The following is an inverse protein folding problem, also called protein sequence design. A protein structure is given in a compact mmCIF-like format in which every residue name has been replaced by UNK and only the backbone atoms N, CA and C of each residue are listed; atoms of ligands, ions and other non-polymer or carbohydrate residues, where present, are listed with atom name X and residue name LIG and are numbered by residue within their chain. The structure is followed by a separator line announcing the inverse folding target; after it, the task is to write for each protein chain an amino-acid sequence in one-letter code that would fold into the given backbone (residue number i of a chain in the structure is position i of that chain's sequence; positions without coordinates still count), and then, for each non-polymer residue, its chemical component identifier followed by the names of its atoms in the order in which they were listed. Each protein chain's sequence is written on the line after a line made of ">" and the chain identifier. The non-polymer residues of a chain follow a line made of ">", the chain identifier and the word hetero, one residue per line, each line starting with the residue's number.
data_IF_878389765182
#
_entry.id   IF_878389765182
#
_cell.length_a   1.000
_cell.length_b   1.000
_cell.length_c   1.000
_cell.angle_alpha   90.00
_cell.angle_beta   90.00
_cell.angle_gamma   90.00
#
_symmetry.space_group_name_H-M   'P 1'
#
loop_
_entity.id
_entity.type
_entity.pdbx_description
1 polymer ?
#
# COMPACT_ATOMS: atom_id res chain seq x y z
N UNK A 1 21.90 4.76 -15.92
CA UNK A 1 20.67 5.02 -16.23
C UNK A 1 19.45 4.73 -15.94
N UNK A 2 17.98 5.75 -15.80
CA UNK A 2 17.33 5.46 -14.62
C UNK A 2 16.10 5.16 -15.52
N UNK A 3 14.98 3.89 -15.13
CA UNK A 3 13.92 3.60 -15.99
C UNK A 3 12.38 3.83 -15.28
N UNK A 4 11.67 5.00 -16.18
CA UNK A 4 9.95 4.04 -15.68
C UNK A 4 9.19 3.45 -16.09
N UNK A 5 8.82 2.45 -15.40
CA UNK A 5 7.84 1.43 -16.15
C UNK A 5 6.45 1.57 -15.74
N UNK A 6 5.31 1.46 -16.84
CA UNK A 6 4.17 1.46 -16.45
C UNK A 6 3.91 -0.04 -17.23
N UNK A 7 3.74 -1.22 -16.34
CA UNK A 7 3.17 -2.50 -17.80
C UNK A 7 1.66 -2.92 -17.33
N UNK A 8 1.19 -2.51 -16.19
CA UNK A 8 -0.43 -2.66 -16.29
C UNK A 8 -1.31 -1.81 -17.26
N UNK A 9 -2.14 -2.04 -18.17
CA UNK A 9 -3.30 -1.46 -18.48
C UNK A 9 -4.28 -0.86 -17.67
N UNK A 10 -4.26 -0.17 -16.47
CA UNK A 10 -4.87 0.61 -16.09
C UNK A 10 -6.57 1.05 -16.57
N UNK A 11 -7.69 0.34 -15.92
CA UNK A 11 -9.43 0.74 -16.28
C UNK A 11 -9.40 1.18 -15.17
N UNK A 12 -10.49 2.26 -14.93
CA UNK A 12 -10.31 3.67 -13.78
C UNK A 12 -12.25 3.54 -14.29
N UNK A 13 -13.10 4.29 -13.06
CA UNK A 13 -14.07 5.11 -12.87
C UNK A 13 -15.11 3.73 -12.80
N UNK A 14 -16.48 4.46 -12.74
CA UNK A 14 -17.60 3.65 -12.45
C UNK A 14 -17.53 3.04 -13.62
N UNK A 15 -18.08 1.80 -13.51
CA UNK A 15 -18.16 0.61 -13.87
C UNK A 15 -16.95 0.15 -14.76
N UNK A 16 -15.86 0.38 -14.53
CA UNK A 16 -14.79 -0.36 -14.67
C UNK A 16 -14.67 -1.79 -14.77
N UNK A 17 -15.41 -2.12 -14.17
CA UNK A 17 -15.70 -3.81 -13.96
C UNK A 17 -16.84 -4.63 -15.53
N UNK A 18 -16.88 -3.18 -16.34
CA UNK A 18 -17.45 -3.93 -17.72
C UNK A 18 -16.21 -4.53 -18.49
N UNK A 19 -15.03 -4.40 -18.43
CA UNK A 19 -13.93 -4.62 -19.30
C UNK A 19 -13.97 -6.04 -19.22
N UNK A 20 -13.99 -6.72 -18.02
CA UNK A 20 -14.44 -7.80 -17.93
C UNK A 20 -15.62 -8.79 -18.79
N UNK A 21 -16.26 -8.37 -19.78
CA UNK A 21 -17.02 -8.47 -20.65
C UNK A 21 -16.15 -8.51 -22.12
N UNK A 22 -15.26 -7.91 -22.69
CA UNK A 22 -14.47 -8.06 -23.36
C UNK A 22 -13.54 -8.39 -23.40
N UNK A 23 -12.59 -9.21 -22.19
CA UNK A 23 -11.44 -9.75 -22.16
C UNK A 23 -11.32 -11.32 -22.89
N UNK A 24 -10.12 -11.51 -23.86
CA UNK A 24 -10.42 -13.09 -24.40
C UNK A 24 -10.08 -14.22 -23.15
N UNK A 25 -10.76 -14.86 -22.71
CA UNK A 25 -11.05 -15.59 -21.66
C UNK A 25 -11.20 -17.40 -21.89
N UNK A 26 -10.50 -18.31 -21.89
CA UNK A 26 -11.58 -19.56 -21.59
C UNK A 26 -11.53 -20.36 -20.60
N UNK A 27 -10.47 -20.36 -19.70
CA UNK A 27 -10.55 -20.70 -18.21
C UNK A 27 -10.11 -19.80 -16.93
N UNK A 28 -10.78 -19.61 -16.34
CA UNK A 28 -10.74 -18.78 -15.07
C UNK A 28 -10.18 -19.21 -13.85
N UNK A 29 -9.02 -18.79 -12.97
CA UNK A 29 -9.21 -18.59 -11.82
C UNK A 29 -9.20 -17.57 -11.12
N UNK A 30 -10.59 -17.38 -10.16
CA UNK A 30 -11.00 -16.51 -9.38
C UNK A 30 -10.26 -16.24 -7.78
N UNK A 31 -9.49 -15.37 -8.00
CA UNK A 31 -8.54 -15.41 -6.44
C UNK A 31 -9.18 -14.38 -5.89
N UNK A 32 -9.74 -14.66 -4.19
CA UNK A 32 -10.36 -13.98 -3.53
C UNK A 32 -10.07 -14.50 -1.67
N UNK A 33 -11.13 -13.30 -1.20
CA UNK A 33 -11.13 -13.86 0.07
C UNK A 33 -12.62 -13.80 0.54
N UNK A 34 -13.05 -14.90 1.85
CA UNK A 34 -14.52 -14.62 1.66
C UNK A 34 -14.93 -13.39 2.16
N UNK A 35 -14.81 -12.52 2.84
CA UNK A 35 -15.52 -11.44 2.80
C UNK A 35 -15.95 -10.79 1.15
N UNK A 36 -14.75 -10.86 0.20
CA UNK A 36 -15.42 -10.51 -1.16
C UNK A 36 -16.64 -11.30 -1.48
N UNK A 37 -16.75 -12.67 -1.29
CA UNK A 37 -18.11 -13.81 -1.14
C UNK A 37 -18.86 -12.98 -0.37
N UNK A 38 -18.88 -12.84 1.08
CA UNK A 38 -19.47 -11.93 1.76
C UNK A 38 -20.65 -11.07 1.56
N UNK A 39 -20.05 -10.35 0.67
CA UNK A 39 -20.57 -8.97 0.73
C UNK A 39 -20.77 -8.88 -0.78
N UNK A 40 -21.22 -9.87 -1.95
CA UNK A 40 -21.33 -9.89 -2.99
C UNK A 40 -20.65 -9.76 -4.39
N UNK A 41 -19.35 -9.46 -3.63
CA UNK A 41 -18.37 -9.05 -4.64
C UNK A 41 -17.72 -9.72 -5.46
N UNK A 42 -17.47 -10.47 -5.14
CA UNK A 42 -17.27 -12.03 -6.02
C UNK A 42 -18.09 -12.30 -6.80
N UNK A 43 -19.64 -12.05 -6.55
CA UNK A 43 -20.62 -12.98 -7.74
C UNK A 43 -20.88 -11.47 -8.74
N UNK A 44 -20.38 -10.41 -8.75
CA UNK A 44 -20.55 -9.62 -9.94
C UNK A 44 -19.35 -10.09 -10.35
N UNK A 45 -18.18 -10.70 -10.11
CA UNK A 45 -17.35 -11.02 -11.34
C UNK A 45 -17.57 -12.32 -12.08
N UNK A 46 -18.41 -13.20 -11.36
CA UNK A 46 -18.66 -14.83 -11.60
C UNK A 46 -19.87 -14.64 -12.44
N UNK A 47 -20.62 -13.64 -12.24
CA UNK A 47 -21.96 -13.31 -13.12
C UNK A 47 -21.40 -13.04 -14.36
N UNK A 48 -20.26 -12.37 -14.57
CA UNK A 48 -20.01 -11.97 -16.07
C UNK A 48 -19.39 -12.90 -16.35
N UNK A 49 -18.80 -13.75 -15.88
CA UNK A 49 -18.39 -15.00 -16.11
C UNK A 49 -19.43 -15.88 -17.09
N UNK A 50 -20.36 -16.52 -15.65
CA UNK A 50 -21.54 -17.52 -15.98
C UNK A 50 -21.62 -16.79 -17.61
N UNK A 51 -22.62 -15.53 -17.38
CA UNK A 51 -23.30 -14.65 -19.33
C UNK A 51 -22.00 -15.43 -19.76
N UNK A 52 -21.01 -14.82 -19.90
CA UNK A 52 -20.06 -15.42 -21.02
C UNK A 52 -19.88 -16.77 -21.61
N UNK A 53 -20.36 -17.97 -20.84
CA UNK A 53 -19.69 -18.74 -20.70
C UNK A 53 -18.79 -20.15 -20.26
N UNK A 54 -18.01 -18.62 -19.65
CA UNK A 54 -16.84 -18.93 -19.43
C UNK A 54 -16.55 -19.83 -18.19
N UNK A 55 -15.38 -20.90 -17.67
CA UNK A 55 -15.11 -22.16 -17.30
C UNK A 55 -14.36 -21.07 -16.36
N UNK A 56 -14.82 -21.47 -15.03
CA UNK A 56 -14.11 -21.01 -13.60
C UNK A 56 -13.71 -21.25 -12.72
N UNK A 57 -12.40 -21.28 -11.85
CA UNK A 57 -12.22 -21.67 -10.55
C UNK A 57 -12.21 -21.06 -9.38
N UNK A 58 -12.87 -21.46 -8.44
CA UNK A 58 -12.80 -20.24 -7.44
C UNK A 58 -11.63 -20.58 -5.94
N UNK A 59 -10.73 -19.24 -6.05
CA UNK A 59 -10.29 -19.55 -4.65
C UNK A 59 -10.16 -18.58 -4.05
N UNK A 60 -11.09 -18.89 -2.71
CA UNK A 60 -11.51 -18.06 -1.58
C UNK A 60 -11.52 -18.03 -0.55
N UNK A 61 -10.80 -19.10 -0.27
CA UNK A 61 -9.51 -19.12 1.22
C UNK A 61 -8.48 -18.17 1.51
N UNK A 62 -8.00 -17.12 1.23
CA UNK A 62 -7.33 -16.56 0.96
C UNK A 62 -7.98 -15.74 2.21
N UNK A 63 -6.47 -15.52 3.34
CA UNK A 63 -6.50 -14.62 4.47
C UNK A 63 -5.35 -13.67 4.56
N UNK A 64 -5.64 -13.12 5.32
CA UNK A 64 -4.48 -11.65 5.77
C UNK A 64 -3.19 -12.35 5.89
N UNK A 65 -2.08 -11.59 5.58
CA UNK A 65 -1.02 -12.22 5.84
C UNK A 65 -0.98 -12.91 4.98
N UNK A 66 -0.62 -13.84 3.52
CA UNK A 66 -0.87 -15.12 3.29
C UNK A 66 0.11 -15.71 3.45
N UNK A 67 0.02 -17.33 3.98
CA UNK A 67 1.44 -18.17 4.46
C UNK A 67 1.89 -19.12 2.95
N UNK A 68 2.64 -19.38 3.55
CA UNK A 68 3.74 -20.40 2.45
C UNK A 68 2.25 -21.58 2.39
N UNK A 69 1.74 -21.94 3.29
CA UNK A 69 0.62 -23.24 2.88
C UNK A 69 -0.23 -22.31 2.33
N UNK A 70 -0.67 -21.44 2.31
CA UNK A 70 -1.95 -20.96 1.48
C UNK A 70 -1.54 -20.40 -0.10
N UNK A 71 0.17 -20.51 0.10
CA UNK A 71 0.48 -20.09 -1.88
C UNK A 71 0.78 -21.40 -2.11
N UNK A 72 0.64 -22.67 -1.60
CA UNK A 72 1.10 -24.16 -2.02
C UNK A 72 -0.26 -24.18 -2.45
N UNK A 73 -1.46 -24.35 -1.80
CA UNK A 73 -2.71 -24.63 -1.47
C UNK A 73 -3.36 -23.99 -3.33
N UNK A 74 -2.84 -22.86 -3.15
CA UNK A 74 -3.17 -22.37 -4.36
C UNK A 74 -2.40 -22.11 -5.76
N UNK A 75 -1.33 -22.70 -5.68
CA UNK A 75 -0.51 -23.42 -6.86
C UNK A 75 -1.12 -24.56 -7.13
N UNK A 76 -1.84 -25.54 -6.48
CA UNK A 76 -2.01 -26.92 -6.55
C UNK A 76 -3.44 -26.79 -7.80
N UNK A 77 -4.13 -25.80 -6.82
CA UNK A 77 -5.16 -25.76 -7.34
C UNK A 77 -5.36 -25.00 -8.47
N UNK A 78 -4.22 -23.76 -8.74
CA UNK A 78 -3.78 -23.52 -10.39
C UNK A 78 -3.54 -24.27 -10.98
N UNK A 79 -2.54 -25.50 -10.80
CA UNK A 79 -2.24 -26.34 -11.92
C UNK A 79 -2.99 -27.68 -11.78
N UNK A 80 -4.03 -27.81 -11.32
CA UNK A 80 -4.93 -28.78 -11.65
C UNK A 80 -5.76 -28.40 -13.13
N UNK A 81 -5.97 -27.15 -13.07
CA UNK A 81 -6.75 -26.87 -14.14
C UNK A 81 -5.89 -25.67 -14.92
N UNK A 82 -4.91 -25.21 -14.99
CA UNK A 82 -4.27 -24.11 -15.56
C UNK A 82 -4.94 -23.13 -16.53
N UNK A 83 -5.09 -21.80 -15.83
CA UNK A 83 -5.67 -20.72 -16.46
C UNK A 83 -5.30 -19.83 -17.46
N UNK A 84 -5.79 -19.29 -18.48
CA UNK A 84 -5.49 -18.46 -19.30
C UNK A 84 -5.92 -17.06 -19.23
N UNK A 85 -6.67 -17.17 -18.30
CA UNK A 85 -6.93 -15.71 -17.10
C UNK A 85 -6.79 -15.85 -15.46
N UNK A 86 -6.44 -15.29 -14.99
CA UNK A 86 -5.93 -15.10 -13.31
C UNK A 86 -6.56 -13.54 -12.99
N UNK A 87 -7.91 -13.82 -12.40
CA UNK A 87 -8.19 -12.80 -11.73
C UNK A 87 -8.48 -12.63 -10.11
N UNK A 88 -7.26 -11.31 -9.55
CA UNK A 88 -7.66 -11.22 -8.31
C UNK A 88 -8.31 -10.41 -7.71
N UNK A 89 -9.61 -10.29 -7.05
CA UNK A 89 -10.23 -9.73 -6.21
C UNK A 89 -10.49 -8.98 -4.95
N UNK A 90 -10.04 -8.12 -4.58
CA UNK A 90 -9.60 -7.99 -2.94
C UNK A 90 -8.61 -7.08 -2.36
N UNK A 91 -8.65 -7.02 -1.43
CA UNK A 91 -7.47 -5.69 -1.16
C UNK A 91 -5.95 -6.50 -1.51
N UNK A 92 -4.87 -6.01 -0.70
CA UNK A 92 -3.43 -6.52 -0.67
C UNK A 92 -3.08 -7.67 -0.52
N UNK A 93 -4.12 -8.75 0.03
CA UNK A 93 -3.09 -9.99 0.60
C UNK A 93 -3.72 -11.19 -0.07
N UNK A 94 -4.80 -10.48 -1.08
CA UNK A 94 -5.38 -11.02 -2.09
C UNK A 94 -4.58 -11.48 -3.52
N UNK A 95 -3.91 -10.16 -4.36
CA UNK A 95 -3.48 -9.56 -5.09
C UNK A 95 -1.97 -10.31 -4.40
N UNK A 96 -1.48 -10.00 -3.86
CA UNK A 96 -0.10 -10.76 -3.31
C UNK A 96 -0.01 -11.93 -3.46
N UNK A 97 -1.40 -12.57 -2.91
CA UNK A 97 -1.41 -14.12 -2.97
C UNK A 97 -1.44 -14.97 -4.33
N UNK A 98 -2.34 -14.04 -5.42
CA UNK A 98 -2.17 -14.37 -6.54
C UNK A 98 -0.73 -14.48 -7.32
N UNK A 99 -0.29 -13.08 -7.13
CA UNK A 99 1.22 -13.22 -8.03
C UNK A 99 2.10 -13.73 -6.88
N UNK A 100 2.44 -14.54 -5.98
CA UNK A 100 2.75 -15.14 -4.93
C UNK A 100 2.56 -16.61 -5.82
N UNK A 101 1.23 -17.28 -6.27
CA UNK A 101 1.48 -18.55 -6.46
C UNK A 101 1.42 -18.51 -8.07
N UNK A 102 1.38 -17.63 -8.70
CA UNK A 102 1.67 -17.73 -10.18
C UNK A 102 3.42 -17.60 -10.62
N UNK A 103 4.12 -16.86 -9.77
CA UNK A 103 5.75 -16.50 -9.20
C UNK A 103 5.81 -17.66 -9.10
N UNK A 104 5.42 -18.67 -8.18
CA UNK A 104 5.91 -19.82 -7.07
C UNK A 104 5.98 -21.05 -8.24
N UNK A 105 4.85 -20.86 -9.02
CA UNK A 105 4.33 -22.29 -9.54
C UNK A 105 5.57 -22.03 -11.19
N UNK A 106 5.41 -20.70 -11.65
CA UNK A 106 5.93 -21.02 -13.02
C UNK A 106 8.31 -21.10 -12.50
N UNK A 107 8.04 -20.72 -11.27
CA UNK A 107 9.62 -20.72 -10.98
C UNK A 107 10.26 -22.71 -10.83
N UNK A 108 8.95 -23.15 -9.97
CA UNK A 108 9.53 -24.39 -9.46
C UNK A 108 8.75 -25.50 -10.06
N UNK A 109 7.78 -25.33 -10.62
CA UNK A 109 7.52 -26.37 -12.35
C UNK A 109 7.37 -25.95 -13.48
N UNK A 110 8.93 -25.33 -13.74
CA UNK A 110 8.84 -25.01 -15.22
C UNK A 110 7.97 -25.82 -16.15
N UNK A 111 7.15 -25.56 -17.21
CA UNK A 111 6.42 -26.38 -18.42
C UNK A 111 6.36 -25.60 -20.02
N UNK A 112 7.05 -25.50 -20.22
CA UNK A 112 6.94 -24.76 -21.85
C UNK A 112 5.61 -24.52 -22.90
N UNK A 113 4.67 -26.08 -21.99
CA UNK A 113 3.48 -26.12 -22.61
C UNK A 113 2.60 -24.88 -22.54
N UNK A 114 3.15 -23.89 -21.26
CA UNK A 114 2.35 -23.43 -20.60
C UNK A 114 2.63 -21.56 -20.33
N UNK A 115 1.92 -21.12 -20.82
CA UNK A 115 1.84 -19.55 -21.51
C UNK A 115 1.31 -19.16 -20.10
N UNK A 116 2.37 -18.44 -19.99
CA UNK A 116 1.81 -16.91 -18.69
C UNK A 116 0.29 -16.72 -18.88
N UNK A 117 -0.43 -17.28 -18.01
CA UNK A 117 -2.12 -16.22 -18.03
C UNK A 117 -1.98 -15.00 -18.29
N UNK A 118 -2.97 -14.26 -18.65
CA UNK A 118 -3.15 -12.89 -18.29
C UNK A 118 -3.35 -12.54 -16.61
N UNK A 119 -2.91 -11.49 -16.11
CA UNK A 119 -3.61 -11.33 -14.76
C UNK A 119 -4.24 -10.38 -14.59
N UNK A 120 -4.87 -9.95 -14.15
CA UNK A 120 -6.10 -8.79 -13.73
C UNK A 120 -5.87 -8.61 -12.00
N UNK A 121 -5.73 -7.57 -11.79
CA UNK A 121 -5.91 -7.21 -10.64
C UNK A 121 -7.01 -6.29 -10.00
N UNK A 122 -7.81 -6.49 -9.78
CA UNK A 122 -9.21 -5.95 -8.63
C UNK A 122 -9.26 -5.80 -7.31
N UNK A 123 -8.27 -4.77 -7.31
CA UNK A 123 -8.31 -3.74 -5.76
C UNK A 123 -9.66 -3.73 -4.90
N UNK A 124 -9.97 -3.89 -4.18
CA UNK A 124 -11.31 -3.77 -3.30
C UNK A 124 -10.64 -3.15 -2.13
N UNK A 125 -9.93 -2.23 -2.28
CA UNK A 125 -9.28 -1.67 -0.62
C UNK A 125 -8.48 -0.52 -1.54
N UNK A 126 -8.39 0.75 -1.15
CA UNK A 126 -8.02 2.34 -1.77
C UNK A 126 -6.40 2.02 -0.62
N UNK A 127 -5.36 1.19 -0.75
CA UNK A 127 -4.34 1.42 0.32
C UNK A 127 -2.93 0.71 -0.60
N UNK A 128 -3.15 -0.21 -0.94
CA UNK A 128 -1.52 -0.76 -0.90
C UNK A 128 -1.10 -0.76 -2.76
N UNK A 129 -1.51 -0.66 -3.74
CA UNK A 129 -1.33 0.26 -4.90
C UNK A 129 -0.79 -1.44 -5.39
N UNK A 130 -0.78 -2.43 -5.19
CA UNK A 130 -0.44 -3.82 -5.19
C UNK A 130 -0.74 -4.50 -6.82
N UNK A 131 -2.07 -4.12 -7.45
CA UNK A 131 -2.68 -3.78 -9.01
C UNK A 131 -1.58 -3.09 -9.35
N UNK A 132 -0.63 -2.26 -9.31
CA UNK A 132 0.83 -1.72 -9.72
C UNK A 132 2.21 -2.15 -9.90
N UNK A 133 2.71 -2.89 -8.71
CA UNK A 133 3.68 -2.90 -8.21
C UNK A 133 4.28 -4.62 -8.68
N UNK A 134 5.57 -4.76 -8.83
CA UNK A 134 6.42 -6.20 -8.92
C UNK A 134 6.37 -6.60 -7.32
N UNK A 135 6.00 -5.82 -6.03
CA UNK A 135 5.84 -6.61 -5.31
C UNK A 135 4.99 -7.60 -4.77
N UNK A 136 5.42 -8.59 -3.83
CA UNK A 136 4.00 -9.48 -3.52
C UNK A 136 4.72 -9.53 -2.09
N UNK A 137 4.23 -9.77 -0.82
CA UNK A 137 4.06 -9.95 0.48
C UNK A 137 4.14 -11.80 1.27
N UNK A 138 4.55 -12.12 1.64
CA UNK A 138 3.80 -13.62 2.15
C UNK A 138 4.54 -13.84 3.41
N UNK A 139 3.75 -14.49 4.47
CA UNK A 139 4.03 -14.93 5.42
C UNK A 139 5.04 -16.02 5.43
N UNK A 140 5.80 -16.08 6.15
CA UNK A 140 7.14 -17.27 6.33
C UNK A 140 7.37 -17.09 8.04
N UNK A 141 6.63 -18.13 8.58
CA UNK A 141 6.61 -17.96 10.34
C UNK A 141 5.74 -16.65 10.62
N UNK A 142 6.95 -16.04 11.71
CA UNK A 142 6.55 -14.63 12.00
C UNK A 142 7.27 -13.63 11.69
N UNK A 143 7.36 -13.59 10.08
CA UNK A 143 8.56 -13.10 9.42
C UNK A 143 7.38 -12.83 7.84
N UNK A 144 7.82 -11.18 7.11
CA UNK A 144 7.55 -11.23 6.24
C UNK A 144 8.35 -11.23 4.90
N UNK A 145 8.08 -12.02 3.96
CA UNK A 145 8.80 -12.29 3.10
C UNK A 145 8.57 -11.91 1.79
N UNK A 146 9.73 -10.21 1.10
CA UNK A 146 8.96 -9.81 0.21
C UNK A 146 9.82 -10.51 -0.86
N UNK A 147 8.63 -10.72 -2.01
CA UNK A 147 9.26 -10.97 -3.58
C UNK A 147 9.10 -9.55 -4.47
N UNK A 148 10.22 -9.72 -4.92
CA UNK A 148 10.58 -8.51 -5.89
C UNK A 148 10.83 -9.49 -7.51
N UNK A 149 10.20 -9.53 -8.20
CA UNK A 149 10.09 -9.73 -9.70
C UNK A 149 9.38 -9.45 -10.39
N UNK A 150 9.52 -8.81 -12.11
CA UNK A 150 8.86 -7.87 -12.77
C UNK A 150 8.23 -8.79 -13.43
N UNK A 151 7.85 -9.78 -13.16
CA UNK A 151 6.80 -10.60 -13.64
C UNK A 151 5.57 -11.02 -12.78
N UNK A 152 5.78 -10.33 -11.45
CA UNK A 152 4.86 -10.14 -10.53
C UNK A 152 3.58 -9.26 -10.83
N UNK A 153 3.75 -8.31 -11.97
CA UNK A 153 2.89 -7.19 -12.21
C UNK A 153 2.29 -7.81 -12.94
N UNK A 154 0.73 -7.18 -12.56
CA UNK A 154 -0.77 -7.15 -13.24
C UNK A 154 -0.48 -7.02 -14.88
N UNK A 155 -1.27 -7.52 -15.50
CA UNK A 155 -1.21 -7.09 -17.11
C UNK A 155 -2.98 -6.17 -17.05
N UNK A 156 -3.30 -6.40 -16.34
CA UNK A 156 -3.97 -4.91 -16.14
C UNK A 156 -4.45 -4.58 -14.94
N UNK A 157 -5.24 -3.19 -14.77
CA UNK A 157 -5.62 -3.24 -13.25
C UNK A 157 -6.62 -2.60 -13.71
N UNK A 158 -8.00 -3.09 -12.27
CA UNK A 158 -9.31 -2.49 -12.40
C UNK A 158 -10.09 -1.94 -11.62
N UNK A 159 -9.94 -0.76 -11.76
CA UNK A 159 -9.76 0.21 -10.03
C UNK A 159 -11.64 0.72 -10.10
N UNK A 160 -12.33 0.07 -10.03
CA UNK A 160 -14.04 0.17 -9.71
C UNK A 160 -14.27 0.92 -8.63
N UNK A 161 -14.95 2.34 -8.06
CA UNK A 161 -15.19 2.66 -7.46
C UNK A 161 -16.12 2.43 -6.20
N UNK A 162 -16.62 1.65 -6.90
CA UNK A 162 -18.46 1.00 -6.13
C UNK A 162 -17.86 -0.42 -5.55
N UNK A 163 -16.56 -0.71 -5.99
CA UNK A 163 -15.87 -1.99 -5.20
C UNK A 163 -15.57 -2.10 -3.95
N UNK A 164 -15.31 -0.40 -3.54
CA UNK A 164 -14.23 -0.11 -2.29
C UNK A 164 -15.70 1.03 -1.16
N UNK A 165 -16.59 1.18 -1.69
CA UNK A 165 -17.91 2.25 -1.08
C UNK A 165 -18.28 1.15 0.32
N UNK A 166 -18.08 -0.21 0.31
CA UNK A 166 -18.18 -0.86 1.49
C UNK A 166 -17.37 -0.75 2.82
N UNK A 167 -16.11 -0.31 2.09
CA UNK A 167 -14.78 -0.21 3.16
C UNK A 167 -15.39 0.60 4.05
N UNK A 168 -15.62 -0.07 5.26
CA UNK A 168 -15.32 0.45 7.16
C UNK A 168 -14.79 2.20 7.30
N UNK A 169 -15.13 2.67 7.82
CA UNK A 169 -14.04 3.95 7.95
C UNK A 169 -13.10 4.02 8.73
N UNK A 170 -12.73 3.15 9.93
CA UNK A 170 -11.25 2.63 10.21
C UNK A 170 -10.48 2.35 9.50
N UNK A 171 -10.91 1.21 8.29
CA UNK A 171 -9.70 0.25 7.67
C UNK A 171 -9.89 2.27 6.09
N UNK A 172 -11.22 2.53 6.15
CA UNK A 172 -10.64 4.09 5.08
C UNK A 172 -9.46 4.66 5.22
N UNK A 173 -9.40 5.11 6.75
CA UNK A 173 -8.62 5.61 7.56
C UNK A 173 -7.12 5.66 7.25
N UNK A 174 -6.99 4.20 7.74
CA UNK A 174 -5.73 3.41 7.71
C UNK A 174 -5.42 2.99 6.52
N UNK A 175 -5.90 2.76 5.32
CA UNK A 175 -5.46 2.64 4.09
C UNK A 175 -5.39 3.98 3.48
N UNK A 176 -6.16 4.55 3.50
CA UNK A 176 -5.65 6.53 3.54
C UNK A 176 -4.62 7.12 3.87
N UNK A 177 -4.14 6.57 5.13
CA UNK A 177 -3.00 7.04 5.53
C UNK A 177 -2.07 6.23 5.03
N UNK A 178 -1.89 5.30 4.63
CA UNK A 178 -0.67 4.59 3.76
C UNK A 178 -0.33 5.19 2.74
N UNK A 179 -1.75 5.57 1.41
CA UNK A 179 -1.55 5.74 0.41
C UNK A 179 -0.65 7.21 0.42
N UNK A 180 -0.94 8.33 1.27
CA UNK A 180 -0.14 9.22 1.93
C UNK A 180 1.13 9.18 2.14
N UNK A 181 1.94 8.28 3.10
CA UNK A 181 3.23 7.70 3.45
C UNK A 181 3.27 7.01 1.69
N UNK A 182 2.75 6.17 1.56
CA UNK A 182 3.97 5.96 -0.06
C UNK A 182 4.18 7.14 -1.08
N UNK A 183 3.46 8.14 -0.92
CA UNK A 183 3.32 9.12 -1.88
C UNK A 183 4.60 10.04 -1.36
N UNK A 184 4.97 10.28 0.16
CA UNK A 184 5.75 11.01 0.63
C UNK A 184 6.72 10.19 0.74
N UNK A 185 7.08 9.48 0.95
CA UNK A 185 8.58 8.30 1.01
C UNK A 185 9.08 8.24 -0.58
N UNK A 186 7.97 7.63 -1.69
CA UNK A 186 9.00 8.14 -3.18
C UNK A 186 8.88 9.37 -3.11
N UNK A 187 8.11 10.51 -2.61
CA UNK A 187 8.75 11.27 -3.33
C UNK A 187 9.69 12.19 -2.82
N UNK A 188 10.34 12.10 -1.42
CA UNK A 188 12.14 12.22 -0.77
C UNK A 188 12.95 11.01 -0.91
N UNK A 189 12.47 9.58 -1.45
CA UNK A 189 12.96 8.80 -1.73
C UNK A 189 14.77 9.06 -3.44
N UNK A 190 15.75 8.40 -2.70
CA UNK A 190 17.27 8.63 -3.08
C UNK A 190 16.45 8.25 -4.55
N UNK A 191 15.41 7.22 -4.83
CA UNK A 191 15.53 6.68 -6.48
C UNK A 191 14.47 7.64 -7.09
N UNK A 192 13.79 8.61 -6.30
CA UNK A 192 12.93 9.78 -6.99
C UNK A 192 13.21 10.29 -8.21
N UNK A 193 12.36 10.41 -9.17
CA UNK A 193 13.17 11.19 -10.39
C UNK A 193 11.39 11.87 -10.57
N UNK A 194 11.12 13.00 -11.40
CA UNK A 194 10.25 13.77 -12.32
C UNK A 194 8.80 12.92 -12.89
N UNK A 195 9.26 11.91 -13.19
CA UNK A 195 7.83 10.83 -13.55
C UNK A 195 7.30 10.15 -12.08
N UNK A 196 8.07 10.00 -10.84
CA UNK A 196 7.49 9.28 -9.57
C UNK A 196 7.12 10.86 -8.93
N UNK A 197 7.44 12.03 -8.89
CA UNK A 197 7.32 13.14 -8.42
C UNK A 197 6.09 13.71 -8.93
N UNK A 198 5.99 13.83 -10.34
CA UNK A 198 4.97 14.19 -11.01
C UNK A 198 3.31 13.68 -10.04
N UNK A 199 3.72 11.87 -9.98
CA UNK A 199 2.09 11.00 -9.55
C UNK A 199 2.49 11.19 -8.56
N UNK A 200 3.57 11.69 -6.87
CA UNK A 200 3.42 11.64 -5.52
C UNK A 200 3.03 12.96 -5.12
N UNK A 201 3.01 13.98 -6.10
CA UNK A 201 2.56 15.32 -5.59
C UNK A 201 1.25 14.98 -5.87
N UNK A 202 0.42 14.51 -7.05
CA UNK A 202 -1.30 14.27 -6.98
C UNK A 202 -1.43 13.69 -6.14
N UNK A 203 -1.00 12.87 -5.48
CA UNK A 203 -1.59 11.75 -4.68
C UNK A 203 -1.81 12.73 -3.29
N UNK A 204 -0.29 13.34 -3.06
CA UNK A 204 -0.58 14.22 -1.83
C UNK A 204 -1.95 14.90 -1.90
N UNK A 205 -2.46 15.78 -3.11
CA UNK A 205 -3.10 16.89 -2.92
C UNK A 205 -4.46 16.14 -3.00
N UNK A 206 -4.27 14.93 -3.54
CA UNK A 206 -5.92 13.70 -3.67
C UNK A 206 -6.58 13.54 -2.16
N UNK A 207 -5.25 13.27 -1.36
CA UNK A 207 -5.58 12.40 -0.32
C UNK A 207 -6.17 14.09 0.92
N UNK A 208 -5.51 14.44 0.55
CA UNK A 208 -5.57 15.99 1.56
C UNK A 208 -7.00 16.62 0.93
N UNK A 209 -7.62 16.52 -0.29
CA UNK A 209 -8.91 16.85 -0.71
C UNK A 209 -9.93 15.98 -0.22
N UNK A 210 -9.63 14.59 -0.41
CA UNK A 210 -11.29 13.37 -0.58
C UNK A 210 -10.96 12.69 0.72
N UNK A 211 -9.79 12.03 0.71
CA UNK A 211 -9.62 10.94 2.11
C UNK A 211 -11.00 11.21 3.11
N UNK A 212 -10.97 12.47 3.91
CA UNK A 212 -11.27 12.94 4.83
C UNK A 212 -13.24 12.95 4.63
N UNK A 213 -13.59 13.06 3.18
CA UNK A 213 -14.77 12.76 2.53
C UNK A 213 -14.98 11.60 2.71
N UNK A 214 -14.12 10.50 1.85
CA UNK A 214 -14.07 9.34 1.77
C UNK A 214 -14.38 8.78 3.17
N UNK A 215 -13.69 8.99 4.47
CA UNK A 215 -14.28 8.50 5.98
C UNK A 215 -15.09 8.91 6.85
N UNK A 216 -15.72 10.37 6.62
CA UNK A 216 -16.97 10.76 6.95
C UNK A 216 -18.32 10.29 6.21
N UNK A 217 -18.36 9.37 4.96
CA UNK A 217 -19.01 9.13 3.89
C UNK A 217 -18.74 8.42 3.21
N UNK A 218 -18.79 6.94 3.54
CA UNK A 218 -18.56 5.67 2.47
C UNK A 218 -19.15 6.17 1.01
N UNK A 219 -20.54 6.49 1.41
CA UNK A 219 -21.07 6.19 -0.43
C UNK A 219 -20.87 7.21 -0.93
N UNK A 220 -20.07 8.07 -0.84
CA UNK A 220 -19.65 9.41 -1.58
C UNK A 220 -18.65 8.48 -2.84
N UNK A 221 -19.30 8.52 -3.67
CA UNK A 221 -17.93 7.41 -5.14
C UNK A 221 -17.29 8.48 -5.56
N UNK A 222 -17.31 9.91 -5.61
CA UNK A 222 -16.18 10.72 -5.72
C UNK A 222 -15.39 10.67 -5.23
N UNK A 223 -15.46 10.97 -4.29
CA UNK A 223 -14.43 10.49 -3.18
C UNK A 223 -13.71 9.86 -2.68
N UNK A 224 -14.62 8.29 -2.90
CA UNK A 224 -14.07 6.89 -3.36
C UNK A 224 -13.01 6.96 -4.67
N UNK A 225 -13.65 7.24 -5.28
CA UNK A 225 -12.82 7.20 -6.76
C UNK A 225 -11.35 7.99 -6.73
N UNK A 226 -11.68 9.03 -6.44
CA UNK A 226 -10.33 9.97 -6.40
C UNK A 226 -9.54 9.25 -5.25
N UNK A 227 -9.59 8.48 -4.47
CA UNK A 227 -8.67 7.95 -3.32
C UNK A 227 -8.22 6.10 -3.82
N UNK A 228 -9.44 5.68 -4.71
CA UNK A 228 -8.98 4.67 -5.44
C UNK A 228 -8.03 5.11 -6.04
N UNK A 229 -8.28 5.88 -7.27
CA UNK A 229 -7.07 6.32 -8.29
C UNK A 229 -5.59 6.73 -7.23
N UNK A 230 -6.01 7.68 -6.44
CA UNK A 230 -4.46 8.21 -5.34
C UNK A 230 -3.77 6.86 -4.82
N UNK A 231 -4.45 5.53 -4.24
CA UNK A 231 -3.89 4.76 -3.90
C UNK A 231 -2.99 3.82 -5.57
N UNK A 232 -3.50 4.02 -6.45
CA UNK A 232 -3.23 3.25 -7.39
C UNK A 232 -1.90 4.20 -8.20
N UNK A 233 -1.96 5.57 -8.08
CA UNK A 233 -1.22 6.61 -8.53
C UNK A 233 0.46 6.18 -7.05
N UNK A 234 0.15 5.78 -6.39
CA UNK A 234 1.07 6.11 -5.60
C UNK A 234 2.09 4.57 -5.60
N UNK A 235 1.29 3.75 -5.77
CA UNK A 235 1.54 2.31 -6.50
C UNK A 235 2.98 2.72 -7.29
N UNK A 236 2.28 3.45 -8.30
CA UNK A 236 2.93 3.58 -9.84
C UNK A 236 4.29 4.61 -9.19
N UNK A 237 4.40 4.79 -8.33
CA UNK A 237 5.63 6.16 -7.84
C UNK A 237 6.38 4.93 -7.16
N UNK A 238 5.62 4.87 -5.80
CA UNK A 238 6.53 3.52 -5.36
C UNK A 238 7.37 2.30 -5.74
N UNK A 239 6.64 1.87 -6.71
CA UNK A 239 7.46 0.57 -7.83
C UNK A 239 8.81 1.16 -8.55
N UNK A 240 8.58 2.59 -8.57
CA UNK A 240 9.70 2.62 -9.55
C UNK A 240 10.65 3.97 -8.81
N UNK A 241 10.03 3.97 -7.49
CA UNK A 241 11.12 5.12 -6.24
C UNK A 241 10.97 4.34 -5.23
N UNK A 242 11.00 3.09 -4.89
CA UNK A 242 10.80 2.48 -3.71
C UNK A 242 10.07 3.16 -2.83
N UNK A 243 9.99 3.22 -1.59
CA UNK A 243 9.92 3.93 0.04
C UNK A 243 11.09 4.19 0.46
N UNK A 244 10.85 4.31 1.95
CA UNK A 244 11.21 4.79 2.91
C UNK A 244 11.69 3.58 4.34
N UNK A 245 12.08 4.58 5.71
CA UNK A 245 12.34 4.07 6.74
C UNK A 245 10.68 3.84 7.67
N UNK A 246 9.58 5.23 7.41
CA UNK A 246 8.36 5.10 7.41
C UNK A 246 7.75 3.52 7.40
N UNK A 247 8.07 2.86 6.30
CA UNK A 247 7.22 1.89 6.21
C UNK A 247 8.09 0.94 6.61
N UNK A 248 10.00 1.00 7.29
CA UNK A 248 10.81 -0.49 7.13
C UNK A 248 10.31 -0.47 8.66
N UNK A 249 10.37 0.84 9.71
CA UNK A 249 10.14 0.77 10.93
C UNK A 249 8.33 0.04 10.76
N UNK A 250 7.10 0.32 10.12
CA UNK A 250 6.04 0.12 10.31
C UNK A 250 5.72 -1.31 10.08
N UNK A 251 6.27 -1.91 9.61
CA UNK A 251 6.81 -3.57 8.87
C UNK A 251 7.08 -4.19 10.71
N UNK A 252 7.76 -3.56 10.77
CA UNK A 252 8.91 -4.56 12.44
C UNK A 252 7.34 -4.29 13.33
N UNK A 253 7.11 -2.85 13.40
CA UNK A 253 5.60 -2.77 14.25
C UNK A 253 4.70 -3.55 14.15
N UNK A 254 4.23 -3.81 13.07
CA UNK A 254 2.95 -4.79 12.70
C UNK A 254 3.48 -5.94 12.77
N UNK A 255 4.92 -6.60 12.23
CA UNK A 255 4.92 -8.01 12.78
C UNK A 255 5.04 -8.18 13.92
N UNK A 256 5.72 -7.07 14.91
CA UNK A 256 6.05 -7.70 16.53
C UNK A 256 4.12 -7.35 17.30
N UNK A 257 3.92 -6.72 16.77
CA UNK A 257 2.62 -6.48 17.76
C UNK A 257 0.85 -6.58 16.56
N UNK A 258 1.52 -6.60 15.99
CA UNK A 258 0.07 -6.76 15.13
C UNK A 258 -0.94 -5.55 15.02
N UNK A 259 -0.08 -4.44 15.16
CA UNK A 259 -0.58 -3.10 14.66
C UNK A 259 -1.10 -3.19 13.02
N UNK A 260 -2.38 -2.87 12.85
CA UNK A 260 -2.39 -2.91 10.93
C UNK A 260 -1.34 -1.95 10.78
N UNK A 261 -1.08 -2.66 9.33
CA UNK A 261 0.05 -1.24 8.32
C UNK A 261 0.14 -0.12 8.39
N UNK A 262 -1.32 0.50 7.67
CA UNK A 262 -1.42 1.85 7.33
C UNK A 262 -1.65 1.93 8.66
N UNK A 263 -2.05 2.03 9.62
CA UNK A 263 -1.78 2.86 11.20
C UNK A 263 -0.33 2.65 11.84
N UNK A 264 0.25 1.90 11.98
CA UNK A 264 1.35 1.43 11.93
C UNK A 264 2.56 3.26 10.69
N UNK A 265 2.22 3.17 9.66
CA UNK A 265 2.78 3.94 8.80
C UNK A 265 1.92 5.44 9.32
N UNK A 266 1.17 5.92 9.82
CA UNK A 266 0.30 6.39 10.06
C UNK A 266 0.48 7.40 11.47
N UNK A 267 0.98 5.99 12.73
CA UNK A 267 1.54 6.56 13.95
C UNK A 267 3.39 7.15 13.54
N UNK A 268 3.55 6.62 12.49
CA UNK A 268 5.08 6.77 12.64
C UNK A 268 5.47 8.16 11.65
N UNK A 269 5.06 8.18 10.83
CA UNK A 269 5.37 9.01 9.14
C UNK A 269 5.74 10.41 9.86
N UNK A 270 5.40 11.16 11.16
CA UNK A 270 5.27 12.38 11.20
C UNK A 270 6.68 12.60 11.82
N UNK A 271 7.42 11.29 12.81
CA UNK A 271 8.36 11.71 13.12
C UNK A 271 9.75 11.37 11.96
N UNK A 272 9.36 10.46 11.06
CA UNK A 272 10.27 10.28 10.02
C UNK A 272 10.27 11.36 8.87
N UNK A 273 9.48 12.34 8.74
CA UNK A 273 9.20 13.23 7.53
C UNK A 273 9.87 14.77 8.70
N UNK A 274 10.02 14.48 9.81
CA UNK A 274 10.80 15.79 10.76
C UNK A 274 12.09 15.81 10.82
N UNK A 275 12.47 13.89 10.94
CA UNK A 275 13.78 13.31 11.15
C UNK A 275 14.26 13.88 9.63
N UNK A 276 13.87 13.10 8.12
CA UNK A 276 14.41 13.30 7.22
C UNK A 276 14.50 14.76 6.79
N UNK A 277 13.79 15.58 7.20
CA UNK A 277 14.11 16.96 6.99
C UNK A 277 14.91 17.65 7.31
N UNK A 278 15.26 17.17 8.72
CA UNK A 278 16.49 17.72 10.10
C UNK A 278 15.90 18.84 10.62
N UNK A 279 14.61 18.90 10.91
CA UNK A 279 13.79 19.83 11.34
C UNK A 279 14.28 19.78 12.80
N UNK A 280 14.89 20.06 13.67
CA UNK A 280 15.09 20.52 14.21
C UNK A 280 16.59 20.71 14.52
N UNK A 281 17.44 21.31 13.33
CA UNK A 281 18.84 21.46 12.93
C UNK A 281 18.71 22.59 12.03
N UNK A 282 19.23 22.06 10.98
CA UNK A 282 19.35 23.77 9.71
C UNK A 282 18.27 23.38 9.13
N UNK A 283 17.50 21.93 9.09
CA UNK A 283 15.88 22.22 8.42
C UNK A 283 16.41 22.96 6.48
N UNK A 284 17.61 22.02 6.52
CA UNK A 284 17.79 22.47 4.49
C UNK A 284 18.34 21.30 4.00
N UNK A 285 17.55 20.43 4.33
CA UNK A 285 18.09 18.80 3.53
C UNK A 285 17.45 19.32 2.15
N UNK A 286 17.88 17.87 1.49
CA UNK A 286 17.15 17.98 -0.23
C UNK A 286 15.59 17.70 0.30
N UNK A 287 15.45 16.57 1.23
CA UNK A 287 13.71 16.47 1.56
C UNK A 287 12.89 17.29 1.90
N UNK A 288 13.91 18.48 2.66
CA UNK A 288 13.28 19.34 3.43
C UNK A 288 12.43 20.32 2.26
N UNK A 289 13.70 20.95 1.53
CA UNK A 289 12.82 21.44 0.32
C UNK A 289 12.04 20.67 -0.62
N UNK A 290 11.97 19.45 -0.84
CA UNK A 290 10.87 18.15 -1.19
C UNK A 290 9.65 18.64 -0.27
N UNK A 291 9.62 18.45 0.81
CA UNK A 291 8.30 18.52 1.73
C UNK A 291 8.03 19.62 2.13
N UNK A 292 8.66 21.32 1.85
CA UNK A 292 8.17 22.59 1.72
C UNK A 292 7.09 22.49 0.29
N UNK A 293 7.83 22.08 -0.74
CA UNK A 293 7.22 22.17 -1.76
C UNK A 293 5.80 21.55 -1.90
N UNK A 294 5.56 20.10 -1.25
CA UNK A 294 4.48 19.45 -1.46
C UNK A 294 3.39 20.34 -0.14
N UNK A 295 4.23 21.22 0.62
CA UNK A 295 3.16 21.91 1.65
C UNK A 295 2.54 23.55 0.74
N UNK A 296 3.40 23.89 -0.23
CA UNK A 296 2.96 25.02 -1.29
C UNK A 296 1.88 24.38 -1.94
N UNK A 297 1.76 23.25 -2.65
CA UNK A 297 1.08 22.37 -3.42
C UNK A 297 -0.47 22.38 -2.88
N UNK A 298 -0.36 22.03 -1.91
CA UNK A 298 -1.82 22.18 -0.76
C UNK A 298 -2.24 23.65 -0.16
N UNK A 299 -1.31 24.79 -0.72
CA UNK A 299 -1.71 26.08 -0.48
C UNK A 299 -1.80 26.25 1.44
N UNK A 300 -0.46 25.84 1.70
CA UNK A 300 -0.42 26.07 3.15
C UNK A 300 1.28 26.66 2.91
N UNK A 301 1.19 27.77 3.94
CA UNK A 301 2.63 28.45 4.43
C UNK A 301 3.95 27.21 4.31
N UNK A 302 4.62 27.78 3.76
CA UNK A 302 5.98 27.57 2.70
C UNK A 302 7.20 28.34 2.42
N UNK A 303 7.26 29.82 2.94
CA UNK A 303 8.28 30.75 2.36
C UNK A 303 9.78 30.13 2.55
N UNK A 304 9.81 29.39 3.70
CA UNK A 304 10.86 28.58 3.65
C UNK A 304 10.79 27.13 4.48
N UNK A 305 11.88 26.53 3.87
CA UNK A 305 12.10 24.82 4.14
C UNK A 305 11.10 24.66 5.55
N UNK A 306 11.94 24.77 6.52
CA UNK A 306 11.09 24.61 7.81
C UNK A 306 9.44 24.97 8.15
N UNK A 307 9.30 26.56 7.49
CA UNK A 307 8.28 26.75 7.82
C UNK A 307 7.08 25.92 6.98
N UNK A 308 7.44 25.47 5.91
CA UNK A 308 6.95 24.81 4.97
C UNK A 308 6.92 22.53 5.26
N UNK A 309 7.73 22.39 5.61
CA UNK A 309 8.29 21.09 6.68
C UNK A 309 7.11 21.17 7.85
N UNK A 310 7.06 22.67 8.60
CA UNK A 310 6.09 22.30 10.32
C UNK A 310 4.72 22.61 9.34
N UNK A 311 3.94 23.09 8.23
CA UNK A 311 3.00 23.02 7.70
C UNK A 311 2.22 21.92 7.19
N UNK A 312 3.47 20.88 7.03
CA UNK A 312 2.91 19.71 6.50
C UNK A 312 2.38 18.89 7.34
N UNK A 313 3.32 18.73 8.51
CA UNK A 313 3.30 18.33 9.67
C UNK A 313 2.23 18.13 10.70
N UNK A 314 1.64 19.49 10.80
CA UNK A 314 0.27 20.13 10.81
C UNK A 314 -0.77 19.79 10.40
N UNK A 315 -0.55 19.85 8.68
CA UNK A 315 -1.59 18.61 7.98
C UNK A 315 -1.77 17.86 8.08
N UNK A 316 -0.63 16.82 8.70
CA UNK A 316 -0.83 14.97 8.60
C UNK A 316 -1.45 15.26 10.14
N UNK A 317 -1.12 16.00 11.13
CA UNK A 317 -1.77 16.01 12.81
C UNK A 317 -3.39 15.77 12.43
N UNK A 318 -3.49 17.22 12.27
CA UNK A 318 -5.44 17.40 11.44
C UNK A 318 -5.81 16.54 10.91
N UNK A 319 -5.25 15.91 9.35
CA UNK A 319 -5.71 14.73 9.32
C UNK A 319 -6.26 13.64 10.11
N UNK A 320 -5.00 13.15 10.70
CA UNK A 320 -5.48 12.30 11.71
C UNK A 320 -6.20 12.34 12.36
N UNK A 321 -6.43 13.05 13.36
CA UNK A 321 -7.12 14.21 14.27
C UNK A 321 -8.60 13.75 13.68
N UNK A 322 -8.50 14.47 13.01
CA UNK A 322 -9.96 14.35 11.93
C UNK A 322 -10.89 12.97 12.13
N UNK A 323 -9.59 12.05 11.54
CA UNK A 323 -10.44 10.45 11.33
C UNK A 323 -10.00 9.85 12.81
N UNK A 324 -9.98 10.42 13.52
CA UNK A 324 -9.63 10.00 15.33
C UNK A 324 -9.09 8.50 15.69
N UNK A 325 -7.86 8.87 14.65
CA UNK A 325 -6.74 8.00 14.26
C UNK A 325 -6.03 7.95 15.89
N UNK A 326 -5.37 7.02 16.42
CA UNK A 326 -4.82 6.94 17.72
C UNK A 326 -3.60 8.08 17.58
N UNK A 327 -3.48 8.48 18.52
CA UNK A 327 -2.14 9.54 18.29
C UNK A 327 -0.98 9.08 18.55
N UNK A 328 -0.66 7.87 19.30
CA UNK A 328 0.88 7.50 19.27
C UNK A 328 0.68 6.05 19.47
N UNK A 329 1.57 5.27 19.54
CA UNK A 329 1.60 4.09 19.72
C UNK A 329 0.65 3.17 20.69
N UNK A 330 1.19 3.98 21.80
CA UNK A 330 0.65 3.47 23.05
C UNK A 330 -0.93 3.68 23.35
N UNK A 331 -1.56 3.97 22.18
CA UNK A 331 -3.08 4.13 22.31
C UNK A 331 -3.52 3.15 21.24
N UNK A 332 -2.59 1.91 20.37
CA UNK A 332 -2.98 0.85 19.81
C UNK A 332 -3.46 -0.49 20.95
N UNK A 333 -2.96 -0.22 22.29
CA UNK A 333 -3.15 -1.31 22.85
C UNK A 333 -1.97 -2.38 23.25
N UNK A 334 -1.16 -1.63 22.69
CA UNK A 334 0.37 -2.51 22.99
C UNK A 334 1.03 -2.00 24.33
N UNK A 335 1.52 -2.81 24.87
CA UNK A 335 1.99 -2.78 26.48
C UNK A 335 3.69 -2.39 26.84
N UNK A 336 3.61 -1.35 27.41
CA UNK A 336 4.68 -0.08 27.24
C UNK A 336 6.18 -1.06 27.73
N UNK A 337 5.76 -2.49 28.67
CA UNK A 337 6.92 -3.17 29.00
C UNK A 337 7.43 -3.76 27.91
N UNK A 338 6.19 -4.61 27.05
CA UNK A 338 6.58 -5.24 25.95
C UNK A 338 7.06 -4.96 24.48
N UNK A 339 7.01 -3.23 24.55
CA UNK A 339 7.14 -2.57 23.54
C UNK A 339 9.00 -2.34 24.02
N UNK A 340 9.12 -2.02 24.82
CA UNK A 340 10.73 -1.84 25.55
C UNK A 340 11.52 -2.76 25.64
N UNK A 341 11.04 -4.21 25.83
CA UNK A 341 11.31 -5.42 25.08
C UNK A 341 12.03 -5.67 23.97
N UNK A 342 10.88 -5.62 23.18
CA UNK A 342 10.96 -5.91 21.80
C UNK A 342 11.44 -4.69 20.98
N UNK A 343 12.04 -3.39 21.26
CA UNK A 343 12.31 -2.77 20.79
C UNK A 343 13.74 -3.02 20.15
N UNK A 344 14.17 -3.30 20.87
CA UNK A 344 15.90 -3.66 19.80
C UNK A 344 15.61 -4.89 18.69
N UNK A 345 14.49 -5.61 18.97
CA UNK A 345 14.36 -6.29 17.72
C UNK A 345 13.48 -5.90 16.76
N UNK A 346 12.68 -4.49 17.03
CA UNK A 346 12.49 -4.44 15.86
C UNK A 346 13.17 -3.13 15.10
N UNK A 347 14.48 -2.47 16.02
CA UNK A 347 15.22 -1.54 15.00
C UNK A 347 15.71 -2.50 14.12
N UNK A 348 16.61 -3.69 14.73
CA UNK A 348 17.11 -5.04 14.16
C UNK A 348 16.61 -5.23 12.37
N UNK A 349 15.08 -5.28 12.67
CA UNK A 349 14.04 -5.56 11.69
C UNK A 349 14.39 -4.47 10.56
N UNK A 350 14.08 -3.26 11.00
CA UNK A 350 13.81 -2.19 10.57
C UNK A 350 15.12 -1.56 9.39
N UNK A 351 16.51 -1.66 10.18
CA UNK A 351 17.88 -2.04 9.57
C UNK A 351 17.78 -2.50 8.21
N UNK A 352 17.24 -4.33 8.24
CA UNK A 352 17.76 -4.95 7.51
C UNK A 352 16.72 -5.03 6.55
N UNK A 353 15.94 -4.14 6.65
CA UNK A 353 14.21 -3.53 5.67
C UNK A 353 14.45 -3.03 4.58
N UNK A 354 14.16 -3.93 3.29
CA UNK A 354 14.22 -3.36 1.80
C UNK A 354 13.99 -2.34 1.43
N UNK A 355 13.03 -1.58 2.61
CA UNK A 355 12.70 -0.05 2.26
C UNK A 355 13.57 0.95 2.56
N UNK A 356 14.04 0.50 3.73
CA UNK A 356 15.44 1.46 4.19
C UNK A 356 16.68 1.74 3.36
N UNK A 357 17.60 1.20 2.36
CA UNK A 357 18.32 1.66 1.82
C UNK A 357 18.06 3.16 0.55
N UNK A 358 16.88 2.97 0.74
CA UNK A 358 16.39 4.07 -0.43
C UNK A 358 15.72 5.72 -0.24
N UNK A 359 15.45 5.57 1.55
CA UNK A 359 15.17 6.49 2.53
C UNK A 359 16.62 8.16 2.07
N UNK A 360 16.31 9.24 2.16
CA UNK A 360 17.21 10.22 2.07
C UNK A 360 18.24 10.42 3.33
N UNK A 361 17.65 9.97 4.19
CA UNK A 361 18.70 10.04 4.90
C UNK A 361 19.29 8.62 5.88
N UNK A 362 20.43 8.28 5.21
CA UNK A 362 21.08 6.76 6.32
C UNK A 362 20.58 7.12 7.67
N UNK A 363 19.85 5.70 8.09
CA UNK A 363 18.84 5.78 9.54
C UNK A 363 20.26 4.87 10.20
N UNK A 364 21.13 5.00 11.41
CA UNK A 364 20.90 4.00 12.56
C UNK A 364 20.36 3.20 13.41
N UNK A 365 21.18 2.64 14.64
CA UNK A 365 20.44 2.32 15.09
C UNK A 365 19.52 3.22 16.55
N UNK A 366 20.42 4.25 16.63
CA UNK A 366 20.13 5.03 17.89
C UNK A 366 18.75 5.76 16.91
N UNK A 367 19.01 6.24 15.79
CA UNK A 367 18.00 7.28 15.25
C UNK A 367 17.07 6.25 14.79
N UNK A 368 16.37 4.93 14.70
CA UNK A 368 15.32 4.28 14.26
C UNK A 368 15.16 4.17 16.17
N UNK A 369 15.70 3.74 17.06
CA UNK A 369 15.45 3.89 18.39
C UNK A 369 14.37 4.92 18.89
N UNK A 370 14.93 6.13 18.49
CA UNK A 370 14.41 7.43 18.63
C UNK A 370 13.07 7.95 18.24
N UNK A 371 13.18 7.45 17.07
CA UNK A 371 12.05 7.26 16.00
C UNK A 371 10.85 6.69 16.68
N UNK A 372 11.01 5.33 17.26
CA UNK A 372 10.02 4.96 17.89
C UNK A 372 9.67 5.15 18.96
N UNK A 373 10.78 5.68 20.14
CA UNK A 373 10.51 6.28 21.51
C UNK A 373 9.35 7.17 21.18
N UNK A 374 9.60 8.74 20.13
CA UNK A 374 8.97 9.43 19.84
C UNK A 374 7.52 8.96 19.60
N UNK A 375 7.49 8.47 18.58
CA UNK A 375 5.89 8.00 18.17
C UNK A 375 5.60 7.02 19.24
N UNK A 376 5.81 6.71 20.39
CA UNK A 376 5.03 6.01 21.53
C UNK A 376 4.31 7.05 21.46
N UNK A 377 4.61 8.58 22.01
CA UNK A 377 3.47 9.38 22.55
C UNK A 377 2.53 10.39 21.06
N UNK A 378 3.26 10.01 20.23
CA UNK A 378 2.25 10.48 18.94
C UNK A 378 3.36 12.09 19.05
N UNK A 379 3.39 12.31 17.78
CA UNK A 379 4.07 13.65 17.49
C UNK A 379 3.26 15.17 18.06
N UNK A 380 4.02 15.51 19.07
CA UNK A 380 3.76 16.65 19.88
C UNK A 380 2.88 17.68 19.19
N UNK A 381 1.70 17.70 19.55
CA UNK A 381 0.49 19.23 19.33
C UNK A 381 1.46 20.54 18.54
N UNK A 382 1.57 21.02 17.80
CA UNK A 382 1.51 22.64 17.88
C UNK A 382 2.05 23.94 19.12
N UNK A 383 2.72 24.13 19.62
CA UNK A 383 2.01 24.98 20.52
C UNK A 383 2.10 26.16 20.50
N UNK A 384 0.49 26.45 20.65
CA UNK A 384 -0.03 27.72 20.69
C UNK A 384 0.93 28.99 20.97
#
# INVERSE_FOLDING_TARGET
>A
MSEFSLKPRIRFGQDALSVLTELPARNVLLVTDQMMVKFGLADRVTQILRQRGIAFQLWDDVVADPDITTIVRGMKLMDSRYPDLVIALGGGSVIDAAKAVMFALAKTQPDVSRERPCFVAIPTTSGTGSEVTSFSVVKARSEKLVLVDPSLLPDIAILDPSLVASVPPAITADTGMDVLCHALEAYVSRAASDFSDALAEKVVQQVFRYLPACWRDGHDLLAREKMHNASCMAGMAFTNASLGITHSLAHALGGVFRVPHGRANALLMAQVVAWNADRDGQCDTHAAHKYARLAHLLDLPAQTPREGVNSLLVAIQALKEEMKMPTGIGDTGVIAADFDQRLAEMVSQALRDNCTPTNPRAPDAQALTELYRKAWCGYPAPSH
#
